data_IF_641279717926
#
_entry.id   IF_641279717926
#
_cell.length_a   1.000
_cell.length_b   1.000
_cell.length_c   1.000
_cell.angle_alpha   90.00
_cell.angle_beta   90.00
_cell.angle_gamma   90.00
#
_symmetry.space_group_name_H-M   'P 1'
#
loop_
_entity.id
_entity.type
_entity.pdbx_description
1 polymer ?
#
# COMPACT_ATOMS: atom_id res chain seq x y z
N UNK A 1 -3.74 34.76 4.98
CA UNK A 1 -2.98 34.29 6.18
C UNK A 1 -1.68 34.49 6.67
N UNK A 2 -0.70 35.38 7.03
CA UNK A 2 0.60 35.50 7.07
C UNK A 2 0.73 35.04 8.03
N UNK A 3 1.46 33.83 7.35
CA UNK A 3 2.17 32.77 8.11
C UNK A 3 3.60 33.72 9.04
N UNK A 4 3.42 33.51 10.50
CA UNK A 4 4.81 33.91 11.58
C UNK A 4 6.27 33.46 10.90
N UNK A 5 6.55 32.20 10.01
CA UNK A 5 7.61 31.79 9.80
C UNK A 5 7.26 32.59 7.99
N UNK A 6 8.70 32.95 8.28
CA UNK A 6 9.02 34.16 6.56
C UNK A 6 9.32 32.46 5.53
N UNK A 7 8.10 32.43 4.47
CA UNK A 7 7.80 31.21 3.60
C UNK A 7 9.90 31.42 2.37
N UNK A 8 10.41 30.34 2.88
CA UNK A 8 11.57 30.44 1.74
C UNK A 8 10.40 29.95 0.46
N UNK A 9 10.87 30.62 -0.80
CA UNK A 9 10.12 30.71 -2.10
C UNK A 9 10.61 29.34 -2.97
N UNK A 10 11.66 28.57 -2.50
CA UNK A 10 11.65 27.21 -3.11
C UNK A 10 11.84 25.90 -2.47
N UNK A 11 10.54 25.80 -1.32
CA UNK A 11 10.70 24.60 -0.64
C UNK A 11 9.49 23.81 -1.44
N UNK A 12 10.06 22.58 -1.64
CA UNK A 12 8.45 21.89 -2.23
C UNK A 12 7.51 21.63 -1.43
N UNK A 13 7.00 21.77 -0.37
CA UNK A 13 6.60 21.85 1.21
C UNK A 13 6.02 23.31 1.64
N UNK A 14 5.51 24.27 0.19
CA UNK A 14 4.67 24.98 1.11
C UNK A 14 3.33 25.25 1.93
N UNK A 15 2.98 26.08 2.38
CA UNK A 15 1.76 26.04 3.40
C UNK A 15 0.48 25.35 2.40
N UNK A 16 0.47 26.30 1.47
CA UNK A 16 -0.15 25.51 0.14
C UNK A 16 -0.31 23.52 -0.26
N UNK A 17 1.54 22.97 0.37
CA UNK A 17 1.19 21.66 -0.06
C UNK A 17 1.44 20.82 1.22
N UNK A 18 0.48 21.08 2.05
CA UNK A 18 0.85 19.96 3.00
C UNK A 18 0.93 18.40 2.63
N UNK A 19 1.60 17.66 2.22
CA UNK A 19 1.88 16.62 1.96
C UNK A 19 1.51 15.03 2.96
N UNK A 20 0.70 13.99 3.27
CA UNK A 20 1.14 13.32 3.94
C UNK A 20 2.35 12.38 4.14
N UNK A 21 2.73 11.92 5.33
CA UNK A 21 3.73 10.59 5.11
C UNK A 21 4.37 9.80 6.44
N UNK A 22 4.90 8.94 6.84
CA UNK A 22 5.06 8.13 8.15
C UNK A 22 6.13 9.17 8.66
N UNK A 23 6.57 9.65 9.59
CA UNK A 23 7.93 9.24 10.24
C UNK A 23 8.10 8.54 12.00
N UNK A 24 9.24 8.53 12.10
CA UNK A 24 9.78 7.75 13.73
C UNK A 24 11.35 8.94 13.91
N UNK A 25 11.20 8.94 15.00
CA UNK A 25 12.51 9.61 15.62
C UNK A 25 13.68 9.19 16.60
N UNK A 26 14.90 9.31 16.64
CA UNK A 26 15.40 8.31 17.47
C UNK A 26 14.93 8.08 19.07
N UNK A 27 14.43 9.38 19.62
CA UNK A 27 14.03 9.19 21.08
C UNK A 27 12.44 8.73 20.75
N UNK A 28 11.36 8.22 19.71
CA UNK A 28 10.38 7.96 19.52
C UNK A 28 10.22 7.06 18.58
N UNK A 29 10.60 5.50 18.38
CA UNK A 29 11.13 4.92 17.40
C UNK A 29 9.42 4.15 16.33
N UNK A 30 8.54 4.67 17.19
CA UNK A 30 7.20 4.00 16.61
C UNK A 30 6.79 4.63 15.42
N UNK A 31 6.47 4.44 14.38
CA UNK A 31 6.31 4.72 13.41
C UNK A 31 4.41 5.25 13.32
N UNK A 32 4.41 6.75 12.89
CA UNK A 32 3.11 7.52 13.38
C UNK A 32 3.26 8.46 11.88
N UNK A 33 1.96 8.79 11.06
CA UNK A 33 1.23 9.99 10.55
C UNK A 33 2.39 11.39 10.40
N UNK A 34 2.49 12.38 9.97
CA UNK A 34 2.78 13.32 9.75
C UNK A 34 2.84 14.28 8.56
N UNK A 35 2.57 15.34 8.39
CA UNK A 35 3.00 16.18 7.57
C UNK A 35 4.23 16.87 7.41
N UNK A 36 4.71 17.01 6.15
CA UNK A 36 5.78 17.77 5.89
C UNK A 36 5.13 19.44 5.38
N UNK A 37 6.08 20.15 6.51
CA UNK A 37 6.11 21.61 6.39
C UNK A 37 7.26 22.40 6.48
N UNK A 38 7.63 23.33 5.08
CA UNK A 38 9.02 23.68 4.85
C UNK A 38 10.22 22.36 4.91
N UNK A 39 10.99 22.75 5.90
CA UNK A 39 12.07 22.01 6.68
C UNK A 39 11.95 20.93 7.78
N UNK A 40 10.62 20.99 7.97
CA UNK A 40 9.95 20.16 9.00
C UNK A 40 9.12 18.75 8.97
N UNK A 41 8.78 17.83 9.64
CA UNK A 41 8.02 17.20 9.70
C UNK A 41 7.00 17.30 10.88
N UNK A 42 6.00 17.82 10.42
CA UNK A 42 4.62 18.20 11.46
C UNK A 42 3.97 16.88 11.98
N UNK A 43 4.16 16.56 13.06
CA UNK A 43 3.86 14.96 13.74
C UNK A 43 2.14 15.00 14.15
N UNK A 44 1.57 14.71 13.41
CA UNK A 44 -0.04 14.67 13.44
C UNK A 44 -0.87 14.21 14.64
N UNK A 45 -0.06 12.91 15.36
CA UNK A 45 -0.52 11.80 16.39
C UNK A 45 -0.16 13.26 17.79
N UNK A 46 0.82 13.88 17.92
CA UNK A 46 1.17 14.96 18.88
C UNK A 46 -0.19 15.80 18.83
N UNK A 47 -0.10 16.35 17.83
CA UNK A 47 -1.27 17.61 17.41
C UNK A 47 -2.86 17.01 17.40
N UNK A 48 -2.88 15.70 17.92
CA UNK A 48 -4.60 15.31 17.54
C UNK A 48 -4.15 14.98 19.06
N UNK A 49 -3.17 14.53 20.23
CA UNK A 49 -3.13 14.80 21.77
C UNK A 49 -3.52 15.61 22.29
N UNK A 50 -2.87 16.69 21.70
CA UNK A 50 -2.47 18.30 22.15
C UNK A 50 -4.59 18.67 21.82
N UNK A 51 -5.33 18.13 21.28
CA UNK A 51 -6.76 18.29 20.88
C UNK A 51 -7.03 19.15 19.25
N UNK A 52 -5.69 19.59 18.88
CA UNK A 52 -6.16 20.56 17.49
C UNK A 52 -7.23 19.81 16.61
N UNK A 53 -7.48 18.21 16.73
CA UNK A 53 -8.33 18.00 15.43
C UNK A 53 -9.65 17.63 16.89
N UNK A 54 -10.22 17.81 18.12
CA UNK A 54 -11.36 17.96 18.67
C UNK A 54 -12.50 18.31 18.00
N UNK A 55 -12.54 19.47 16.93
CA UNK A 55 -13.21 19.95 16.40
C UNK A 55 -13.91 19.00 14.72
N UNK A 56 -13.27 18.08 14.80
CA UNK A 56 -13.11 17.54 13.42
C UNK A 56 -14.46 16.13 13.83
N UNK A 57 -15.36 16.03 13.47
CA UNK A 57 -16.75 15.39 14.00
C UNK A 57 -16.12 13.62 13.33
N UNK A 58 -16.40 12.61 14.16
CA UNK A 58 -16.32 11.56 13.61
C UNK A 58 -14.40 11.10 13.58
N UNK A 59 -13.70 12.35 14.53
CA UNK A 59 -12.36 12.05 14.12
C UNK A 59 -11.92 10.51 15.42
N UNK A 60 -11.38 9.87 15.18
CA UNK A 60 -10.98 8.56 16.15
C UNK A 60 -9.70 8.97 16.70
N UNK A 61 -9.64 8.29 18.08
CA UNK A 61 -8.95 8.83 18.83
C UNK A 61 -7.37 7.54 18.79
N UNK A 62 -6.39 8.50 18.02
CA UNK A 62 -4.89 7.37 17.75
C UNK A 62 -4.86 7.35 16.18
N UNK A 63 -6.01 8.06 15.65
CA UNK A 63 -5.96 7.83 14.47
C UNK A 63 -4.49 7.89 13.22
N UNK A 64 -3.98 8.66 14.05
CA UNK A 64 -2.25 9.12 13.68
C UNK A 64 -1.20 8.07 13.78
N UNK A 65 -1.53 7.41 15.15
CA UNK A 65 -0.02 6.59 15.31
C UNK A 65 0.10 4.86 15.23
N UNK A 66 -1.70 4.39 14.61
CA UNK A 66 -2.13 3.20 14.59
C UNK A 66 -2.94 2.39 13.23
N UNK A 67 -2.15 2.46 11.87
CA UNK A 67 -2.71 2.08 10.47
C UNK A 67 -3.36 1.15 10.68
N UNK A 68 -2.94 -0.17 11.44
CA UNK A 68 -3.74 -1.48 11.85
C UNK A 68 -4.67 -1.44 12.78
N UNK A 69 -5.15 -0.85 13.67
CA UNK A 69 -6.11 -0.47 14.70
C UNK A 69 -7.01 0.21 14.15
N UNK A 70 -6.59 1.50 13.14
CA UNK A 70 -7.54 2.36 12.47
C UNK A 70 -8.62 0.77 11.66
N UNK A 71 -8.30 0.03 11.36
CA UNK A 71 -9.11 -1.20 11.08
C UNK A 71 -9.60 -1.77 11.98
N UNK A 72 -8.87 -1.95 13.36
CA UNK A 72 -9.35 -2.73 14.57
C UNK A 72 -9.34 -4.73 13.96
N UNK A 73 -8.36 -4.51 13.53
CA UNK A 73 -7.90 -5.83 12.78
C UNK A 73 -6.44 -6.55 13.47
N UNK A 74 -6.26 -7.31 14.23
CA UNK A 74 -5.18 -7.36 14.63
C UNK A 74 -4.57 -8.23 13.42
N UNK A 75 -2.97 -7.89 13.37
CA UNK A 75 -2.65 -8.25 12.08
C UNK A 75 -2.21 -10.12 12.24
N UNK A 76 -2.94 -10.98 11.57
CA UNK A 76 -3.09 -12.01 11.44
C UNK A 76 -1.76 -12.98 11.71
N UNK A 77 -1.63 -13.97 12.55
CA UNK A 77 0.04 -14.35 13.28
C UNK A 77 0.65 -15.09 11.84
N UNK A 78 -0.11 -15.49 10.58
CA UNK A 78 0.63 -16.13 9.76
C UNK A 78 1.34 -14.90 8.37
N UNK A 79 0.91 -13.67 8.68
CA UNK A 79 1.69 -12.42 7.65
C UNK A 79 3.04 -12.79 8.11
N UNK A 80 3.22 -13.21 9.78
CA UNK A 80 4.83 -12.68 10.22
C UNK A 80 5.44 -13.91 9.32
N UNK A 81 4.85 -15.21 8.99
CA UNK A 81 5.71 -16.44 8.59
C UNK A 81 5.34 -16.74 7.09
N UNK A 82 4.63 -15.89 6.57
CA UNK A 82 4.20 -16.03 5.07
C UNK A 82 3.43 -15.19 4.35
N UNK A 83 4.56 -14.78 2.66
CA UNK A 83 3.33 -14.15 1.93
C UNK A 83 1.73 -14.52 1.16
N UNK A 84 1.30 -13.81 2.28
CA UNK A 84 -0.10 -14.12 2.03
C UNK A 84 -0.86 -13.47 0.93
N UNK A 85 -1.08 -13.67 -0.42
CA UNK A 85 -1.57 -13.58 -1.49
C UNK A 85 -2.77 -14.46 -1.59
N UNK A 86 -3.63 -13.91 -2.77
CA UNK A 86 -4.62 -14.04 -3.59
C UNK A 86 -5.04 -14.27 -4.65
N UNK A 87 -5.59 -15.02 -5.63
CA UNK A 87 -5.52 -14.92 -7.00
C UNK A 87 -6.45 -14.31 -7.43
N UNK A 88 -5.78 -13.12 -8.10
CA UNK A 88 -6.39 -11.84 -8.70
C UNK A 88 -7.26 -12.64 -10.25
N UNK A 89 -7.66 -10.98 -11.05
CA UNK A 89 -8.64 -11.77 -12.11
C UNK A 89 -7.92 -10.85 -13.31
N UNK A 90 -7.17 -11.61 -13.80
CA UNK A 90 -6.63 -11.54 -15.23
C UNK A 90 -7.45 -10.83 -16.32
N UNK A 91 -8.68 -11.07 -16.44
CA UNK A 91 -9.76 -10.71 -17.71
C UNK A 91 -9.79 -9.10 -17.22
N UNK A 92 -9.94 -8.47 -16.40
CA UNK A 92 -10.26 -7.05 -16.00
C UNK A 92 -8.57 -6.20 -15.92
N UNK A 93 -7.46 -6.93 -16.19
CA UNK A 93 -6.61 -6.33 -16.68
C UNK A 93 -6.21 -5.11 -17.72
N UNK A 94 -6.21 -4.05 -17.10
CA UNK A 94 -5.88 -2.75 -18.02
C UNK A 94 -5.34 -1.94 -18.09
N UNK A 95 -4.37 -1.56 -19.49
CA UNK A 95 -3.31 -0.70 -19.42
C UNK A 95 -3.80 0.63 -19.19
N UNK A 96 -2.24 1.71 -18.28
CA UNK A 96 -2.83 2.93 -17.92
C UNK A 96 -3.67 3.94 -19.33
N UNK A 97 -3.94 4.68 -18.51
CA UNK A 97 -5.16 5.42 -19.21
C UNK A 97 -6.41 5.00 -19.69
N UNK A 98 -6.57 4.18 -19.43
CA UNK A 98 -8.19 3.51 -19.51
C UNK A 98 -9.17 3.40 -18.52
N UNK A 99 -10.23 4.30 -19.15
CA UNK A 99 -11.38 4.60 -18.06
C UNK A 99 -11.28 3.49 -16.66
N UNK A 100 -11.91 3.72 -15.63
CA UNK A 100 -12.64 2.78 -14.40
C UNK A 100 -13.71 3.00 -14.66
N UNK A 101 -14.86 2.35 -14.62
CA UNK A 101 -15.74 2.34 -13.80
C UNK A 101 -16.41 2.38 -12.64
N UNK A 102 -16.78 2.92 -11.84
CA UNK A 102 -17.00 2.47 -10.20
C UNK A 102 -18.01 1.40 -10.16
N UNK A 103 -17.85 0.35 -9.77
CA UNK A 103 -18.41 -0.81 -9.74
C UNK A 103 -19.58 -1.11 -9.22
N UNK A 104 -20.70 -1.91 -9.64
CA UNK A 104 -21.62 -1.93 -8.89
C UNK A 104 -21.81 -3.25 -7.59
N UNK A 105 -22.72 -3.41 -6.85
CA UNK A 105 -21.73 -4.17 -5.79
C UNK A 105 -23.52 -4.70 -4.63
N UNK A 106 -22.95 -5.45 -4.18
CA UNK A 106 -23.76 -6.08 -2.52
C UNK A 106 -23.09 -5.42 -1.27
N UNK A 107 -23.59 -4.08 -0.37
CA UNK A 107 -23.01 -3.59 0.59
C UNK A 107 -23.83 -3.92 1.31
N UNK A 108 -23.71 -4.07 2.69
CA UNK A 108 -24.15 -4.00 4.05
C UNK A 108 -23.69 -3.04 4.71
N UNK A 109 -24.66 -2.38 5.71
CA UNK A 109 -24.19 -1.60 6.56
C UNK A 109 -23.39 -2.47 7.90
N UNK A 110 -22.87 -2.25 8.87
CA UNK A 110 -22.27 -2.40 10.17
C UNK A 110 -23.37 -3.71 11.15
N UNK A 111 -22.94 -4.42 11.45
CA UNK A 111 -23.37 -5.50 11.96
C UNK A 111 -24.06 -6.77 10.80
N UNK A 112 -24.54 -7.86 11.43
CA UNK A 112 -25.28 -8.87 10.49
C UNK A 112 -26.56 -8.88 10.40
N UNK A 113 -27.15 -8.09 11.11
CA UNK A 113 -28.84 -7.60 10.57
C UNK A 113 -29.00 -6.62 9.93
N UNK A 114 -28.04 -5.64 9.14
CA UNK A 114 -28.49 -4.68 8.20
C UNK A 114 -28.60 -5.36 6.85
N UNK A 115 -29.78 -5.07 5.87
CA UNK A 115 -29.90 -5.89 5.23
C UNK A 115 -28.99 -5.39 3.73
N UNK A 116 -28.86 -6.29 3.14
CA UNK A 116 -27.56 -6.29 1.92
C UNK A 116 -28.56 -5.29 1.02
N UNK A 117 -27.77 -4.37 0.52
CA UNK A 117 -28.50 -3.66 -1.24
C UNK A 117 -27.79 -3.61 -1.73
N UNK A 118 -28.40 -3.30 -3.42
CA UNK A 118 -27.45 -3.60 -4.37
C UNK A 118 -27.14 -2.20 -5.06
N UNK A 119 -26.05 -1.68 -4.63
CA UNK A 119 -25.35 -0.16 -5.38
C UNK A 119 -24.24 -0.12 -5.87
N UNK A 120 -23.86 1.93 -6.44
CA UNK A 120 -23.03 1.92 -6.70
C UNK A 120 -21.78 1.77 -5.83
N UNK A 121 -20.75 1.39 -5.31
CA UNK A 121 -19.66 1.54 -4.34
C UNK A 121 -19.80 3.35 -3.76
N UNK A 122 -19.77 3.25 -2.43
CA UNK A 122 -19.11 4.45 -2.03
C UNK A 122 -17.54 4.73 -1.76
N UNK A 123 -17.16 3.76 -1.42
CA UNK A 123 -15.59 3.70 -0.83
C UNK A 123 -15.19 2.82 -1.68
N UNK A 124 -14.33 3.61 -3.05
CA UNK A 124 -14.01 3.48 -4.36
C UNK A 124 -12.59 3.93 -3.74
N UNK A 125 -11.38 3.02 -4.10
CA UNK A 125 -10.13 3.82 -3.44
C UNK A 125 -8.88 2.78 -3.94
N UNK A 126 -7.49 3.45 -4.12
CA UNK A 126 -6.79 2.45 -4.97
C UNK A 126 -5.64 1.96 -3.84
N UNK A 127 -4.94 1.12 -5.04
CA UNK A 127 -3.62 0.66 -4.05
C UNK A 127 -2.19 0.61 -5.08
N UNK A 128 -1.56 1.55 -4.48
CA UNK A 128 -0.24 1.64 -5.28
C UNK A 128 1.03 0.68 -4.93
N UNK A 129 1.13 -0.11 -5.63
CA UNK A 129 1.41 -1.40 -6.04
C UNK A 129 2.59 -1.51 -7.47
N UNK A 130 3.12 -2.28 -7.11
CA UNK A 130 4.17 -2.86 -8.40
C UNK A 130 3.92 -4.25 -8.83
N UNK A 131 3.91 -4.62 -10.30
CA UNK A 131 3.40 -5.88 -10.76
C UNK A 131 4.59 -6.39 -11.46
N UNK A 132 4.93 -7.70 -11.25
CA UNK A 132 6.03 -8.05 -11.43
C UNK A 132 5.99 -9.52 -12.86
N UNK A 133 6.36 -9.13 -13.79
CA UNK A 133 6.20 -10.08 -15.07
C UNK A 133 7.67 -11.08 -14.52
N UNK A 134 6.87 -12.65 -15.21
CA UNK A 134 8.01 -13.69 -14.80
C UNK A 134 7.81 -14.28 -16.66
N UNK A 135 8.95 -14.51 -16.65
CA UNK A 135 9.71 -15.25 -18.27
C UNK A 135 9.66 -16.34 -18.33
N UNK A 136 9.91 -17.03 -17.37
CA UNK A 136 10.51 -18.28 -17.14
C UNK A 136 9.83 -19.26 -16.28
N UNK A 137 8.85 -20.24 -17.09
CA UNK A 137 7.69 -21.02 -15.98
C UNK A 137 8.31 -22.00 -15.00
N UNK A 138 7.69 -22.31 -14.01
CA UNK A 138 7.82 -23.19 -13.57
C UNK A 138 7.11 -24.48 -13.25
N UNK A 139 7.43 -25.86 -13.87
CA UNK A 139 6.69 -26.99 -13.93
C UNK A 139 6.17 -26.87 -12.92
N UNK A 140 4.45 -27.70 -13.12
CA UNK A 140 4.11 -28.08 -11.97
C UNK A 140 4.37 -29.17 -11.10
N UNK A 141 4.32 -28.62 -9.49
CA UNK A 141 5.11 -29.29 -8.85
C UNK A 141 6.28 -29.23 -8.06
N UNK A 142 7.03 -28.45 -8.78
CA UNK A 142 8.35 -27.79 -8.63
C UNK A 142 7.93 -26.86 -7.87
N UNK A 143 9.03 -27.00 -7.05
CA UNK A 143 9.78 -25.98 -6.04
C UNK A 143 10.83 -25.30 -6.22
N UNK A 144 10.35 -23.65 -6.59
CA UNK A 144 11.67 -22.71 -6.67
C UNK A 144 12.50 -22.37 -5.45
N UNK A 145 14.01 -22.50 -5.93
CA UNK A 145 14.66 -22.33 -4.45
C UNK A 145 14.77 -20.64 -4.82
N UNK A 146 14.98 -20.07 -3.64
CA UNK A 146 15.01 -18.68 -3.55
C UNK A 146 16.34 -18.11 -4.43
N UNK A 147 17.34 -18.82 -4.33
CA UNK A 147 18.38 -18.16 -5.02
C UNK A 147 18.43 -17.68 -6.43
N UNK A 148 17.13 -18.84 -7.03
CA UNK A 148 16.68 -18.34 -8.63
C UNK A 148 15.81 -18.20 -8.64
N UNK A 149 15.52 -17.05 -7.74
CA UNK A 149 14.24 -16.11 -7.73
C UNK A 149 14.25 -15.45 -9.10
N UNK A 150 15.35 -14.73 -8.91
CA UNK A 150 15.49 -13.67 -10.02
C UNK A 150 15.35 -13.80 -11.45
N UNK A 151 16.01 -14.82 -11.53
CA UNK A 151 16.12 -15.29 -12.64
C UNK A 151 14.72 -15.54 -13.67
N UNK A 152 13.58 -15.73 -12.90
CA UNK A 152 12.37 -16.08 -13.06
C UNK A 152 11.37 -14.52 -13.61
N UNK A 153 12.12 -13.58 -13.45
CA UNK A 153 11.79 -12.21 -13.44
C UNK A 153 11.87 -11.62 -14.68
N UNK A 154 11.23 -11.43 -15.40
CA UNK A 154 11.62 -10.34 -16.72
C UNK A 154 11.39 -9.01 -16.11
N UNK A 155 10.82 -8.38 -15.65
CA UNK A 155 10.46 -7.17 -15.31
C UNK A 155 9.23 -6.50 -14.36
N UNK A 156 9.39 -5.35 -14.26
CA UNK A 156 8.34 -4.49 -13.56
C UNK A 156 7.86 -3.61 -13.88
N UNK A 157 6.54 -3.14 -13.56
CA UNK A 157 5.36 -2.66 -13.67
C UNK A 157 4.86 -1.33 -12.65
N UNK A 158 4.48 -0.55 -13.19
CA UNK A 158 3.47 0.32 -11.69
C UNK A 158 1.93 -0.06 -11.99
N UNK A 159 1.21 -0.73 -10.85
CA UNK A 159 -0.03 -1.38 -10.68
C UNK A 159 -0.70 -0.48 -9.87
N UNK A 160 -2.01 -0.68 -9.99
CA UNK A 160 -2.99 0.02 -9.15
C UNK A 160 -4.28 -1.09 -9.13
N UNK A 161 -4.44 -1.68 -8.22
CA UNK A 161 -5.18 -2.49 -7.92
C UNK A 161 -6.50 -2.04 -7.21
N UNK A 162 -7.39 -1.15 -7.94
CA UNK A 162 -8.47 -0.71 -7.90
C UNK A 162 -9.49 -1.37 -6.42
N UNK A 163 -10.08 -0.66 -6.07
CA UNK A 163 -10.87 -1.51 -4.63
C UNK A 163 -11.72 -0.86 -4.21
N UNK A 164 -13.00 -1.50 -3.99
CA UNK A 164 -14.22 -1.15 -3.84
C UNK A 164 -14.84 -1.45 -2.21
N UNK A 165 -14.12 -0.83 -1.28
CA UNK A 165 -14.02 -0.85 0.14
C UNK A 165 -15.56 -1.21 0.89
N UNK A 166 -16.72 -1.07 0.47
CA UNK A 166 -17.73 -1.16 0.81
C UNK A 166 -18.61 -2.70 0.27
N UNK A 167 -18.39 -2.81 -0.92
CA UNK A 167 -17.98 -4.37 -1.49
C UNK A 167 -17.06 -5.09 -0.67
N UNK A 168 -15.82 -4.87 -0.58
CA UNK A 168 -14.84 -5.97 0.11
C UNK A 168 -15.44 -6.22 1.38
N UNK A 169 -15.60 -5.15 2.45
CA UNK A 169 -16.16 -5.75 3.86
C UNK A 169 -17.42 -6.75 3.90
N UNK A 170 -18.31 -6.61 2.62
CA UNK A 170 -19.32 -7.49 2.81
C UNK A 170 -19.12 -9.08 2.12
N UNK A 171 -18.18 -9.05 1.50
CA UNK A 171 -17.86 -9.82 0.82
C UNK A 171 -16.54 -10.97 1.33
N UNK A 172 -15.63 -10.57 2.00
CA UNK A 172 -14.46 -10.51 2.04
C UNK A 172 -14.14 -12.36 3.05
N UNK A 173 -15.15 -12.56 3.67
CA UNK A 173 -15.15 -13.42 4.52
C UNK A 173 -16.03 -14.82 3.54
N UNK A 174 -15.66 -15.57 3.98
CA UNK A 174 -14.35 -16.55 4.22
C UNK A 174 -13.20 -16.53 3.04
N UNK A 175 -13.68 -16.15 1.72
CA UNK A 175 -12.95 -16.79 0.74
C UNK A 175 -11.82 -15.65 0.26
N UNK A 176 -12.06 -14.61 0.88
CA UNK A 176 -11.46 -13.31 0.15
C UNK A 176 -12.16 -12.39 -0.72
N UNK A 177 -11.33 -11.36 -0.60
CA UNK A 177 -11.58 -10.39 -2.01
C UNK A 177 -12.01 -10.78 -3.37
N UNK A 178 -13.21 -10.62 -4.17
CA UNK A 178 -13.44 -11.08 -5.18
C UNK A 178 -14.10 -10.22 -6.12
N UNK A 179 -15.47 -9.45 -6.08
CA UNK A 179 -16.11 -8.44 -6.90
C UNK A 179 -15.34 -6.75 -6.72
N UNK A 180 -15.20 -7.04 -5.12
CA UNK A 180 -14.77 -5.75 -5.07
C UNK A 180 -12.92 -5.51 -5.82
N UNK A 181 -12.29 -6.54 -6.16
CA UNK A 181 -11.34 -6.27 -6.72
C UNK A 181 -11.13 -6.53 -8.48
N UNK A 182 -12.36 -7.37 -8.61
CA UNK A 182 -12.28 -8.27 -9.89
C UNK A 182 -12.90 -7.13 -11.45
N UNK A 183 -13.38 -5.93 -10.88
CA UNK A 183 -13.69 -4.45 -11.67
C UNK A 183 -12.92 -4.02 -12.55
N UNK A 184 -11.62 -4.18 -11.96
CA UNK A 184 -10.53 -3.72 -12.34
C UNK A 184 -9.04 -3.49 -11.96
N UNK A 185 -7.93 -4.08 -12.34
CA UNK A 185 -6.40 -3.45 -12.09
C UNK A 185 -5.82 -2.79 -13.64
N UNK A 186 -5.27 -1.76 -12.81
CA UNK A 186 -4.46 -1.24 -13.99
C UNK A 186 -3.01 -1.04 -13.56
N UNK A 187 -2.15 -1.00 -15.03
CA UNK A 187 -0.83 -1.18 -15.03
C UNK A 187 -0.40 -0.27 -16.06
N UNK A 188 1.23 0.10 -15.56
CA UNK A 188 2.02 0.63 -16.69
C UNK A 188 2.28 0.05 -17.49
N UNK A 189 2.15 0.84 -18.81
CA UNK A 189 2.80 0.46 -20.22
C UNK A 189 4.17 -0.25 -20.26
N UNK A 190 4.90 0.46 -19.49
CA UNK A 190 6.16 -0.17 -20.15
C UNK A 190 6.63 -0.92 -18.49
N UNK A 191 6.89 -1.71 -19.00
CA UNK A 191 7.93 -3.00 -18.19
C UNK A 191 9.49 -2.76 -18.10
N UNK A 192 9.78 -2.44 -17.19
CA UNK A 192 11.14 -1.82 -16.24
C UNK A 192 12.07 -3.43 -16.14
N UNK A 193 12.97 -3.72 -17.15
CA UNK A 193 13.58 -4.82 -17.22
C UNK A 193 14.11 -5.18 -15.77
N UNK A 194 14.63 -5.77 -15.04
CA UNK A 194 15.42 -6.56 -13.86
C UNK A 194 16.61 -6.54 -13.59
N UNK A 195 17.17 -6.24 -15.00
CA UNK A 195 18.75 -5.76 -15.59
C UNK A 195 19.18 -4.33 -15.32
N UNK A 196 17.53 -3.52 -15.85
CA UNK A 196 17.64 -2.26 -15.40
C UNK A 196 17.69 -1.59 -14.22
N UNK A 197 17.19 -2.49 -13.32
CA UNK A 197 17.17 -1.71 -11.70
C UNK A 197 18.40 -1.84 -11.24
N UNK A 198 19.37 -2.48 -11.97
CA UNK A 198 20.66 -3.00 -11.06
C UNK A 198 21.29 -1.58 -10.54
N UNK A 199 21.23 -0.48 -10.85
CA UNK A 199 21.85 0.92 -10.41
C UNK A 199 20.73 1.31 -8.88
N UNK A 200 20.16 0.79 -8.76
CA UNK A 200 19.24 0.69 -7.55
C UNK A 200 18.81 0.12 -6.73
N UNK A 201 20.14 -1.17 -7.06
CA UNK A 201 20.00 -2.33 -6.11
C UNK A 201 20.28 -1.67 -4.57
N UNK A 202 20.34 -2.17 -3.53
CA UNK A 202 20.21 -1.63 -2.27
C UNK A 202 20.19 -2.98 -1.27
N UNK A 203 20.54 -2.85 0.22
CA UNK A 203 20.13 -4.39 1.27
C UNK A 203 19.01 -4.38 1.37
N UNK A 204 17.96 -5.33 2.28
CA UNK A 204 17.09 -5.46 2.98
C UNK A 204 17.17 -4.07 4.56
N UNK A 205 16.00 -2.75 3.99
CA UNK A 205 16.59 -1.86 5.57
C UNK A 205 15.45 -2.61 6.71
N UNK A 206 14.52 -3.26 6.15
CA UNK A 206 13.80 -4.19 7.34
C UNK A 206 14.03 -5.43 7.52
N UNK A 207 14.18 -5.33 9.59
CA UNK A 207 14.13 -6.67 9.57
C UNK A 207 13.16 -7.39 9.99
N UNK A 208 13.10 -8.82 9.44
CA UNK A 208 11.89 -9.79 9.59
C UNK A 208 12.63 -10.43 11.19
N UNK A 209 11.44 -10.42 11.97
CA UNK A 209 10.97 -10.95 13.31
C UNK A 209 9.40 -11.56 13.45
N UNK A 210 9.98 -12.50 13.24
CA UNK A 210 10.70 -13.70 13.48
C UNK A 210 11.50 -13.78 11.98
N UNK A 211 12.83 -14.41 12.40
CA UNK A 211 13.35 -14.62 10.86
C UNK A 211 12.44 -15.69 10.41
N UNK A 212 12.90 -15.19 9.11
CA UNK A 212 11.90 -16.19 7.61
C UNK A 212 12.53 -17.52 7.77
N UNK A 213 11.56 -18.16 7.36
CA UNK A 213 11.83 -19.86 7.45
C UNK A 213 12.52 -20.47 6.44
N UNK A 214 13.62 -21.34 6.31
CA UNK A 214 15.14 -21.78 5.41
C UNK A 214 14.82 -21.71 3.80
N UNK A 215 13.62 -22.04 3.69
CA UNK A 215 13.42 -21.99 2.19
C UNK A 215 12.94 -19.77 1.40
N UNK A 216 12.45 -19.26 2.60
CA UNK A 216 11.98 -17.91 1.90
C UNK A 216 13.34 -16.81 2.68
N UNK A 217 14.14 -17.36 3.60
CA UNK A 217 15.48 -17.02 3.69
C UNK A 217 15.96 -16.26 2.43
N UNK A 218 16.59 -15.27 2.09
CA UNK A 218 17.21 -14.96 1.39
C UNK A 218 19.15 -15.37 1.54
N UNK A 219 19.34 -16.04 0.45
CA UNK A 219 20.47 -16.92 0.51
C UNK A 219 22.10 -15.79 -0.62
N UNK A 220 21.41 -14.90 -0.77
CA UNK A 220 22.46 -14.55 -1.59
C UNK A 220 23.78 -13.15 -0.51
N UNK A 221 23.86 -11.91 -1.41
CA UNK A 221 24.60 -10.71 -1.12
C UNK A 221 23.36 -10.12 -0.75
N UNK A 222 23.20 -9.46 0.89
CA UNK A 222 22.97 -9.06 1.74
C UNK A 222 22.99 -7.12 1.19
N UNK A 223 23.51 -6.93 0.74
CA UNK A 223 24.48 -5.31 -0.04
C UNK A 223 23.33 -5.49 -1.50
N UNK A 224 22.80 -5.71 -1.99
CA UNK A 224 21.80 -5.79 -3.12
C UNK A 224 20.50 -6.63 -3.23
N UNK A 225 19.77 -6.89 -2.22
CA UNK A 225 18.54 -7.80 -2.04
C UNK A 225 17.48 -7.11 -1.95
N UNK A 226 17.75 -6.21 -2.39
CA UNK A 226 16.28 -5.16 -2.66
C UNK A 226 16.61 -4.35 -3.91
N UNK A 227 15.71 -3.46 -4.51
CA UNK A 227 15.47 -2.15 -4.85
C UNK A 227 15.10 -0.79 -4.31
N UNK A 228 16.22 0.24 -4.41
CA UNK A 228 15.13 1.56 -4.21
C UNK A 228 14.64 2.15 -4.69
N UNK A 229 13.54 2.10 -5.19
CA UNK A 229 12.27 2.73 -5.81
C UNK A 229 10.89 3.37 -4.98
N UNK A 230 11.35 4.58 -5.89
CA UNK A 230 10.51 5.74 -5.37
C UNK A 230 9.15 5.79 -6.40
N UNK A 231 8.29 5.75 -5.38
CA UNK A 231 6.44 5.55 -5.67
C UNK A 231 5.74 6.89 -5.05
N UNK A 232 5.05 7.34 -6.14
CA UNK A 232 4.28 8.49 -5.33
C UNK A 232 2.36 8.06 -6.31
N UNK A 233 1.80 8.75 -5.81
CA UNK A 233 0.57 8.79 -6.26
C UNK A 233 -0.11 10.14 -6.08
N UNK A 234 -1.29 10.46 -7.10
CA UNK A 234 -1.38 11.82 -6.64
C UNK A 234 -3.13 11.44 -7.54
N UNK A 235 -3.61 12.35 -6.71
CA UNK A 235 -5.58 12.32 -7.34
C UNK A 235 -5.67 13.84 -8.00
N UNK A 236 -5.86 13.82 -9.01
CA UNK A 236 -6.17 15.50 -9.64
C UNK A 236 -7.57 15.33 -9.56
N UNK A 237 -7.83 16.75 -9.29
CA UNK A 237 -8.73 17.54 -9.36
C UNK A 237 -9.46 18.07 -10.22
#
# INVERSE_FOLDING_TARGET
MDSWLKMKATTPFPIENLPYGVISTPSEPTPRCATAFEDYAIDLNELQRDGFFDSIPGMIDGAFSKCSEIMGLEVNPNWYYIPSVYNGRTSSLRVSGQPIRRPWGVISGPGASSQATWSRSKRLDFELEMGVFLAKPLPAGQILDIRNAKEHVFGFVILNDWSARDIQGFEMAPLGPFHSKGFGTTISPWIVTIEALSPVECPVSIPQSPPPLPHLAWKGDSSNATWDIELSARILS
#
